data_IF_145955287441
#
_entry.id   IF_145955287441
#
_cell.length_a   1.000
_cell.length_b   1.000
_cell.length_c   1.000
_cell.angle_alpha   90.00
_cell.angle_beta   90.00
_cell.angle_gamma   90.00
#
_symmetry.space_group_name_H-M   'P 1'
#
loop_
_entity.id
_entity.type
_entity.pdbx_description
1 polymer ?
#
# COMPACT_ATOMS: atom_id res chain seq x y z
N UNK A 1 27.04 19.23 -10.93
CA UNK A 1 26.32 18.17 -9.92
C UNK A 1 24.84 18.36 -10.50
N UNK A 2 24.45 17.94 -11.16
CA UNK A 2 23.44 18.13 -11.57
C UNK A 2 22.15 17.18 -10.55
N UNK A 3 21.07 18.01 -9.16
CA UNK A 3 20.24 17.29 -9.01
C UNK A 3 19.32 16.40 -9.71
N UNK A 4 19.70 15.65 -10.30
CA UNK A 4 18.60 14.12 -11.08
C UNK A 4 17.72 14.39 -9.92
N UNK A 5 16.76 15.01 -9.52
CA UNK A 5 15.73 14.63 -8.77
C UNK A 5 14.97 13.47 -9.41
N UNK A 6 15.67 12.12 -8.97
CA UNK A 6 14.63 11.11 -9.79
C UNK A 6 13.40 11.22 -9.49
N UNK A 7 12.31 11.14 -10.71
CA UNK A 7 10.50 11.14 -10.55
C UNK A 7 10.36 10.29 -9.37
N UNK A 8 9.48 11.00 -8.60
CA UNK A 8 8.75 10.27 -7.51
C UNK A 8 8.15 8.85 -7.67
N UNK A 9 8.90 8.32 -7.05
CA UNK A 9 8.58 6.66 -7.28
C UNK A 9 7.64 6.09 -6.22
N UNK A 10 6.49 5.67 -6.84
CA UNK A 10 5.69 5.24 -5.91
C UNK A 10 5.80 3.71 -5.50
N UNK A 11 5.56 2.96 -4.30
CA UNK A 11 5.72 1.56 -4.32
C UNK A 11 4.49 1.45 -3.44
N UNK A 12 3.55 -0.13 -3.79
CA UNK A 12 2.79 -0.66 -2.80
C UNK A 12 3.64 -1.54 -2.47
N UNK A 13 3.43 -1.98 -0.85
CA UNK A 13 4.39 -3.35 -0.85
C UNK A 13 3.64 -3.84 0.89
N UNK A 14 3.60 -4.97 1.02
CA UNK A 14 3.71 -5.96 2.01
C UNK A 14 4.29 -6.12 3.13
N UNK A 15 4.09 -5.51 4.58
CA UNK A 15 5.39 -5.96 5.34
C UNK A 15 4.56 -7.29 5.91
N UNK A 16 5.23 -8.55 6.17
CA UNK A 16 4.89 -9.54 7.21
C UNK A 16 6.10 -10.41 8.38
N UNK A 17 5.68 -10.26 9.05
CA UNK A 17 6.88 -10.94 10.14
C UNK A 17 5.77 -12.19 10.78
N UNK A 18 6.49 -13.63 11.34
CA UNK A 18 6.30 -13.99 12.03
C UNK A 18 6.57 -14.08 13.97
N UNK A 19 5.51 -13.88 14.34
CA UNK A 19 5.34 -13.63 15.68
C UNK A 19 6.34 -14.61 16.83
N UNK A 20 7.01 -15.56 16.40
CA UNK A 20 8.18 -16.30 16.56
C UNK A 20 9.62 -15.78 16.17
N UNK A 21 9.61 -15.39 15.74
CA UNK A 21 10.83 -14.44 14.45
C UNK A 21 10.69 -13.07 14.54
N UNK A 22 9.74 -12.08 15.45
CA UNK A 22 9.36 -10.63 14.94
C UNK A 22 10.58 -9.59 14.51
N UNK A 23 11.64 -10.06 15.23
CA UNK A 23 12.90 -9.31 14.13
C UNK A 23 13.27 -9.51 12.88
N UNK A 24 12.33 -10.23 11.91
CA UNK A 24 12.44 -10.78 10.67
C UNK A 24 11.18 -10.44 9.68
N UNK A 25 11.46 -9.12 9.08
CA UNK A 25 9.87 -8.88 7.97
C UNK A 25 10.83 -9.12 6.95
N UNK A 26 9.74 -10.17 6.07
CA UNK A 26 9.50 -9.99 4.80
C UNK A 26 8.78 -9.19 4.28
N UNK A 27 9.41 -8.00 3.15
CA UNK A 27 8.35 -7.23 2.63
C UNK A 27 8.68 -7.53 1.17
N UNK A 28 6.91 -7.56 0.38
CA UNK A 28 7.08 -8.03 -0.72
C UNK A 28 6.19 -6.63 -1.88
N UNK A 29 6.85 -6.25 -2.48
CA UNK A 29 6.61 -4.92 -2.87
C UNK A 29 6.51 -5.01 -4.56
N UNK A 30 5.93 -3.69 -5.26
CA UNK A 30 5.98 -3.65 -6.62
C UNK A 30 6.03 -1.92 -6.75
N UNK A 31 7.35 -1.99 -7.74
CA UNK A 31 7.63 -0.49 -8.41
C UNK A 31 7.48 0.00 -9.51
N UNK A 32 6.01 0.86 -9.43
CA UNK A 32 5.71 1.52 -11.24
C UNK A 32 6.63 2.06 -12.14
N UNK A 33 7.18 1.90 -13.40
CA UNK A 33 7.58 2.72 -14.20
C UNK A 33 8.40 2.19 -14.80
N UNK A 34 9.24 1.16 -14.22
CA UNK A 34 10.29 0.28 -14.62
C UNK A 34 9.92 -1.26 -15.29
N UNK A 35 9.62 -1.17 -16.87
CA UNK A 35 9.24 -2.48 -17.41
C UNK A 35 9.59 -3.94 -17.07
N UNK A 36 10.75 -3.83 -16.84
CA UNK A 36 11.32 -4.82 -16.63
C UNK A 36 11.23 -5.64 -15.46
N UNK A 37 10.46 -5.01 -14.37
CA UNK A 37 10.18 -4.63 -13.01
C UNK A 37 8.59 -5.09 -12.76
N UNK A 38 7.88 -4.30 -13.31
CA UNK A 38 6.11 -4.26 -13.73
C UNK A 38 5.51 -5.77 -13.67
N UNK A 39 6.57 -6.94 -14.12
CA UNK A 39 5.99 -8.28 -14.54
C UNK A 39 6.01 -9.03 -13.29
N UNK A 40 6.63 -8.99 -12.00
CA UNK A 40 6.34 -9.34 -10.92
C UNK A 40 6.71 -8.43 -10.06
N UNK A 41 5.76 -9.13 -8.69
CA UNK A 41 6.36 -8.57 -7.29
C UNK A 41 8.06 -8.94 -6.98
N UNK A 42 8.73 -8.02 -6.28
CA UNK A 42 10.19 -8.18 -5.50
C UNK A 42 10.11 -8.83 -4.50
N UNK A 43 10.64 -9.51 -3.43
CA UNK A 43 11.00 -9.63 -2.48
C UNK A 43 12.14 -9.04 -1.26
N UNK A 44 12.18 -8.08 -0.37
CA UNK A 44 13.49 -8.12 0.50
C UNK A 44 13.09 -8.51 1.62
N UNK A 45 14.51 -8.71 2.58
CA UNK A 45 14.37 -9.21 3.90
C UNK A 45 14.88 -8.44 4.70
N UNK A 46 13.90 -8.13 5.80
CA UNK A 46 14.51 -6.98 6.86
C UNK A 46 15.06 -7.58 7.81
N UNK A 47 16.34 -7.87 8.65
CA UNK A 47 16.86 -8.11 9.89
C UNK A 47 16.80 -7.29 10.61
N UNK A 48 16.43 -7.25 12.01
CA UNK A 48 15.98 -6.22 12.74
C UNK A 48 16.96 -6.61 14.02
N UNK A 49 18.46 -6.00 14.38
CA UNK A 49 19.11 -6.53 15.98
C UNK A 49 18.62 -6.40 16.90
N UNK A 50 17.55 -5.16 16.82
CA UNK A 50 17.05 -4.34 18.35
C UNK A 50 16.03 -5.07 18.63
N UNK A 51 14.78 -5.68 18.26
CA UNK A 51 13.54 -5.84 18.75
C UNK A 51 12.36 -6.15 17.17
N UNK A 52 11.25 -6.00 17.35
CA UNK A 52 10.30 -6.03 16.72
C UNK A 52 10.15 -4.82 15.97
N UNK A 53 9.37 -4.83 14.34
CA UNK A 53 8.64 -3.48 13.68
C UNK A 53 7.49 -3.31 14.46
N UNK A 54 6.93 -3.85 15.36
CA UNK A 54 5.42 -4.18 15.38
C UNK A 54 5.21 -3.01 16.16
N UNK A 55 5.85 -2.04 17.00
CA UNK A 55 6.47 -0.94 17.98
C UNK A 55 6.79 0.50 17.16
N UNK A 56 5.92 1.48 17.40
CA UNK A 56 6.95 2.66 17.05
C UNK A 56 7.73 3.44 17.44
N UNK A 57 8.54 4.04 16.92
CA UNK A 57 10.23 4.24 17.43
C UNK A 57 11.16 3.99 16.17
N UNK A 58 12.64 4.26 16.72
CA UNK A 58 13.64 4.10 15.64
C UNK A 58 14.00 2.66 15.73
N UNK A 59 14.32 2.57 14.57
CA UNK A 59 14.79 0.77 14.17
C UNK A 59 15.95 0.83 13.75
N UNK A 60 17.07 -0.15 13.14
CA UNK A 60 17.84 -0.18 12.79
C UNK A 60 17.59 -1.27 11.97
N UNK A 61 17.59 -1.55 10.81
CA UNK A 61 17.47 -2.76 9.99
C UNK A 61 18.50 -3.40 9.14
N UNK A 62 19.22 -4.49 8.65
CA UNK A 62 19.72 -4.92 7.92
C UNK A 62 18.71 -5.41 6.53
N UNK A 63 19.17 -5.01 5.72
CA UNK A 63 17.95 -5.14 4.43
C UNK A 63 18.93 -6.02 3.31
N UNK A 64 18.12 -7.51 2.50
CA UNK A 64 18.68 -7.87 1.89
C UNK A 64 18.04 -7.98 0.58
N UNK A 65 18.22 -7.42 -0.31
CA UNK A 65 17.32 -7.64 -1.71
C UNK A 65 17.45 -8.81 -2.60
N UNK A 66 16.59 -8.84 -3.30
CA UNK A 66 17.07 -10.43 -4.46
C UNK A 66 17.49 -10.88 -5.05
N UNK A 67 18.56 -9.58 -5.32
CA UNK A 67 19.50 -9.68 -6.20
C UNK A 67 20.78 -9.84 -5.59
N UNK A 68 20.89 -10.33 -4.02
CA UNK A 68 21.71 -10.61 -3.04
C UNK A 68 22.50 -9.70 -2.53
N UNK A 69 21.90 -8.20 -2.62
CA UNK A 69 22.74 -7.16 -2.33
C UNK A 69 22.44 -6.98 -0.69
N UNK A 70 22.99 -6.16 0.07
CA UNK A 70 22.96 -5.99 1.70
C UNK A 70 22.52 -4.45 1.84
N UNK A 71 22.33 -3.74 2.39
CA UNK A 71 22.15 -2.27 2.81
C UNK A 71 21.54 -1.99 4.24
N UNK A 72 22.39 -0.98 4.98
CA UNK A 72 21.78 -0.68 6.59
C UNK A 72 20.78 0.43 6.26
N UNK A 73 19.36 0.62 6.67
CA UNK A 73 18.45 1.31 6.75
C UNK A 73 17.91 1.69 8.26
N UNK A 74 17.68 2.57 8.23
CA UNK A 74 17.61 3.56 9.59
C UNK A 74 15.82 4.07 8.96
N UNK A 75 14.95 3.15 10.29
CA UNK A 75 13.32 2.88 9.91
C UNK A 75 12.80 4.05 11.37
N UNK A 76 12.28 4.81 11.15
CA UNK A 76 11.29 5.14 11.99
C UNK A 76 9.81 5.23 11.73
N UNK A 77 9.47 4.56 12.78
CA UNK A 77 8.14 3.94 12.72
C UNK A 77 7.27 4.76 13.40
N UNK A 78 6.45 5.22 13.26
CA UNK A 78 5.11 5.90 14.21
C UNK A 78 3.46 5.32 13.67
N UNK A 79 3.03 4.86 14.99
CA UNK A 79 1.74 4.64 15.15
C UNK A 79 0.58 5.67 15.30
N UNK A 80 -0.64 5.46 14.48
CA UNK A 80 -1.77 6.28 14.73
C UNK A 80 -2.36 5.47 14.95
N UNK A 81 -3.59 5.77 15.99
CA UNK A 81 -4.51 5.04 16.84
C UNK A 81 -3.57 3.05 16.87
N UNK A 82 -4.75 2.33 15.92
CA UNK A 82 -5.12 0.86 16.26
C UNK A 82 -4.26 0.30 14.79
N UNK A 83 -4.64 1.42 13.58
CA UNK A 83 -4.88 0.78 12.37
C UNK A 83 -3.81 1.21 11.39
N UNK A 84 -3.16 2.78 11.54
CA UNK A 84 -2.39 3.55 10.98
C UNK A 84 -1.07 3.38 11.45
N UNK A 85 0.07 3.47 10.67
CA UNK A 85 1.90 3.79 10.44
C UNK A 85 1.99 4.95 9.69
N UNK A 86 3.11 5.45 10.14
CA UNK A 86 3.62 6.12 9.23
C UNK A 86 5.31 5.60 9.06
N UNK A 87 6.11 5.60 8.26
CA UNK A 87 7.21 5.04 7.87
C UNK A 87 8.48 6.16 6.89
N UNK A 88 9.06 6.06 7.73
CA UNK A 88 10.57 7.24 7.01
C UNK A 88 12.09 6.26 7.19
N UNK A 89 12.00 5.86 6.32
CA UNK A 89 13.02 5.25 5.98
C UNK A 89 14.51 6.49 5.39
N UNK A 90 15.83 5.76 6.09
CA UNK A 90 16.66 6.66 6.13
C UNK A 90 18.54 6.08 5.69
N UNK A 91 18.83 6.35 4.70
CA UNK A 91 20.18 5.47 4.60
C UNK A 91 21.22 6.25 4.92
N UNK A 92 22.21 6.86 5.45
CA UNK A 92 23.64 7.30 5.68
C UNK A 92 23.30 8.85 6.32
N UNK A 93 21.72 8.68 7.54
CA UNK A 93 21.25 9.99 7.31
C UNK A 93 20.10 11.01 6.79
N UNK A 94 20.12 10.48 5.61
CA UNK A 94 19.13 10.60 4.31
C UNK A 94 17.80 10.15 4.15
N UNK A 95 16.88 10.78 4.04
CA UNK A 95 15.81 10.43 4.07
C UNK A 95 15.01 9.81 2.21
N UNK A 96 15.34 9.06 2.31
CA UNK A 96 15.18 7.66 1.06
C UNK A 96 14.00 7.30 0.45
N UNK A 97 12.71 6.74 1.47
CA UNK A 97 11.81 6.59 1.41
C UNK A 97 10.95 7.21 2.42
N UNK A 98 9.59 7.40 2.30
CA UNK A 98 8.65 7.87 3.49
C UNK A 98 6.98 6.93 2.79
N UNK A 99 6.48 6.58 3.77
CA UNK A 99 5.41 4.98 3.62
C UNK A 99 4.70 5.44 4.59
N UNK A 100 2.96 5.31 4.40
CA UNK A 100 2.35 5.27 5.02
C UNK A 100 1.47 3.60 4.89
N UNK A 101 1.71 2.85 6.44
CA UNK A 101 1.07 1.67 6.57
C UNK A 101 -0.26 1.84 7.26
N UNK A 102 -0.97 0.63 6.42
CA UNK A 102 -2.42 -0.02 7.53
C UNK A 102 -2.37 -1.75 7.50
N UNK A 103 -2.48 -1.78 8.89
CA UNK A 103 -2.13 -2.79 9.61
C UNK A 103 -3.66 -3.75 8.84
N UNK A 104 -3.07 -5.52 8.68
CA UNK A 104 -4.47 -6.11 8.18
C UNK A 104 -4.82 -6.35 9.08
N UNK A 105 -6.48 -5.85 9.02
CA UNK A 105 -7.15 -6.46 10.10
C UNK A 105 -7.64 -7.99 10.15
N UNK A 106 -7.20 -9.07 9.55
CA UNK A 106 -7.34 -10.09 9.71
C UNK A 106 -5.95 -11.09 9.85
N UNK A 107 -4.79 -10.14 10.05
CA UNK A 107 -3.59 -10.31 10.00
C UNK A 107 -2.65 -9.09 11.35
N UNK A 108 -2.31 -9.39 12.66
CA UNK A 108 -1.91 -8.25 13.31
C UNK A 108 -0.56 -8.28 12.94
N UNK A 109 0.41 -9.22 12.47
CA UNK A 109 1.64 -9.57 12.10
C UNK A 109 2.16 -8.75 10.90
N UNK A 110 0.84 -8.35 9.86
CA UNK A 110 1.23 -7.84 8.65
C UNK A 110 0.41 -5.95 8.71
N UNK A 111 1.40 -5.43 7.54
CA UNK A 111 1.14 -4.44 7.75
C UNK A 111 1.08 -4.12 5.72
N UNK A 112 0.22 -3.25 5.21
CA UNK A 112 -0.03 -2.86 4.13
C UNK A 112 0.68 -1.59 3.30
N UNK A 113 1.49 -1.14 2.99
CA UNK A 113 2.40 -0.13 2.54
C UNK A 113 2.41 0.22 1.75
N UNK A 114 2.28 1.80 0.88
CA UNK A 114 1.80 2.52 0.47
C UNK A 114 2.89 3.96 0.47
N UNK A 115 4.22 3.13 -0.40
CA UNK A 115 5.58 3.94 -0.18
C UNK A 115 5.66 4.99 -1.47
N UNK A 116 6.82 6.18 -1.12
CA UNK A 116 6.80 6.92 -1.92
C UNK A 116 8.49 7.41 -1.52
N UNK A 117 8.80 8.07 -2.68
CA UNK A 117 10.02 9.06 -2.79
C UNK A 117 9.40 10.13 -3.33
N UNK A 118 10.24 11.41 -3.22
CA UNK A 118 9.88 12.96 -3.25
C UNK A 118 8.68 13.47 -2.43
N UNK A 119 8.17 14.59 -3.40
CA UNK A 119 7.62 15.22 -2.45
C UNK A 119 5.88 15.02 -2.53
N UNK A 120 5.73 14.31 -3.48
CA UNK A 120 4.28 13.95 -3.73
C UNK A 120 3.61 12.29 -2.83
N UNK A 121 3.18 13.15 -2.23
CA UNK A 121 2.41 11.79 -1.18
C UNK A 121 1.16 11.04 -2.15
N UNK A 122 1.12 9.74 -1.98
CA UNK A 122 -0.27 8.95 -1.97
C UNK A 122 -1.09 9.40 -1.67
N UNK A 123 -2.41 9.55 -2.21
CA UNK A 123 -3.62 9.67 -1.00
C UNK A 123 -4.11 8.70 -0.14
N UNK A 124 -3.69 7.35 -0.64
CA UNK A 124 -4.60 6.51 0.34
C UNK A 124 -3.25 5.02 0.14
N UNK A 125 -4.15 3.72 1.12
CA UNK A 125 -3.81 2.62 0.37
C UNK A 125 -4.87 1.74 0.76
N UNK A 126 -5.19 0.88 0.54
CA UNK A 126 -6.30 0.18 0.28
C UNK A 126 -6.49 -1.50 0.13
N UNK A 127 -6.64 -2.72 0.81
CA UNK A 127 -6.88 -3.85 0.63
C UNK A 127 -8.21 -3.67 -0.10
N UNK A 128 -8.08 -4.70 -0.95
CA UNK A 128 -9.27 -5.12 -2.23
C UNK A 128 -9.21 -6.44 -2.07
N UNK A 129 -10.57 -7.15 -0.95
CA UNK A 129 -10.75 -8.77 -1.17
C UNK A 129 -12.20 -8.93 -1.99
N UNK A 130 -12.51 -10.26 -2.62
CA UNK A 130 -13.50 -10.72 -3.38
C UNK A 130 -14.10 -11.53 -2.06
N UNK A 131 -15.41 -11.34 -2.06
CA UNK A 131 -15.99 -11.76 -0.80
C UNK A 131 -16.81 -12.95 -1.83
N UNK A 132 -17.37 -12.72 -3.04
CA UNK A 132 -18.87 -13.61 -3.67
C UNK A 132 -18.59 -13.22 -4.83
N UNK A 133 -19.09 -13.80 -6.33
CA UNK A 133 -19.01 -13.35 -7.79
C UNK A 133 -19.38 -12.52 -7.97
N UNK A 134 -19.96 -11.17 -7.30
CA UNK A 134 -20.63 -9.91 -7.42
C UNK A 134 -20.16 -8.79 -6.91
N UNK A 135 -19.20 -9.37 -5.41
CA UNK A 135 -18.82 -8.33 -4.55
C UNK A 135 -17.40 -8.27 -4.28
N UNK A 136 -16.73 -7.06 -4.03
CA UNK A 136 -15.41 -6.76 -3.57
C UNK A 136 -15.28 -6.13 -2.29
N UNK A 137 -15.29 -6.25 -1.47
CA UNK A 137 -15.09 -5.78 -0.24
C UNK A 137 -13.68 -4.56 -0.08
N UNK A 138 -13.20 -3.56 0.54
CA UNK A 138 -12.65 -2.97 0.77
C UNK A 138 -12.19 -2.38 2.16
N UNK A 139 -10.80 -2.68 2.61
CA UNK A 139 -10.65 -1.58 3.46
C UNK A 139 -9.37 -0.63 3.45
N UNK A 140 -9.62 0.22 4.00
CA UNK A 140 -9.00 1.44 3.64
C UNK A 140 -8.72 2.42 4.33
N UNK A 141 -7.69 3.09 4.02
CA UNK A 141 -6.81 4.71 4.65
C UNK A 141 -6.62 5.36 3.37
N UNK A 142 -7.15 7.35 3.78
CA UNK A 142 -6.45 7.76 3.39
C UNK A 142 -5.99 8.99 4.32
N UNK A 143 -4.52 9.73 3.67
CA UNK A 143 -4.02 10.39 4.18
C UNK A 143 -4.54 11.79 4.73
N UNK A 144 -5.89 12.10 4.20
CA UNK A 144 -6.78 12.99 4.51
C UNK A 144 -7.70 12.79 5.83
N UNK A 145 -7.97 11.54 5.83
CA UNK A 145 -8.52 10.92 7.40
C UNK A 145 -7.52 10.47 8.65
N UNK A 146 -5.88 9.84 8.35
CA UNK A 146 -5.19 10.51 9.22
C UNK A 146 -4.81 11.59 9.40
N UNK A 147 -4.99 12.77 8.68
CA UNK A 147 -4.49 14.19 9.21
C UNK A 147 -5.56 15.03 10.08
N UNK A 148 -6.92 14.35 9.81
CA UNK A 148 -7.72 14.97 10.74
C UNK A 148 -8.16 13.93 11.38
N UNK A 149 -6.95 13.92 12.42
CA UNK A 149 -7.18 12.76 13.39
C UNK A 149 -8.17 11.84 13.65
N UNK A 150 -8.18 10.97 12.49
CA UNK A 150 -8.79 10.24 12.69
C UNK A 150 -7.75 8.75 12.02
N UNK A 151 -8.02 7.69 13.09
CA UNK A 151 -6.71 6.67 13.22
C UNK A 151 -7.25 5.51 13.19
N UNK A 152 -8.60 5.14 12.54
CA UNK A 152 -9.62 4.03 11.82
C UNK A 152 -8.93 3.75 10.36
N UNK A 153 -8.82 2.51 9.85
CA UNK A 153 -8.91 2.09 8.86
C UNK A 153 -11.14 2.22 8.66
N UNK A 154 -11.64 2.65 7.27
CA UNK A 154 -12.73 2.26 6.94
C UNK A 154 -13.05 1.72 5.93
N UNK A 155 -14.18 0.67 5.96
CA UNK A 155 -14.36 -0.09 4.84
C UNK A 155 -15.54 0.39 3.62
N UNK A 156 -15.29 -0.13 2.30
CA UNK A 156 -16.28 -0.15 1.11
C UNK A 156 -16.31 -1.29 0.85
N UNK A 157 -17.56 -1.17 -0.65
CA UNK A 157 -17.83 -2.13 -0.87
C UNK A 157 -18.09 -1.84 -3.22
N UNK A 158 -17.09 -2.54 -3.62
CA UNK A 158 -17.81 -2.97 -5.17
C UNK A 158 -18.45 -3.83 -5.53
N UNK A 159 -19.22 -3.45 -6.32
CA UNK A 159 -20.42 -4.43 -7.22
C UNK A 159 -20.14 -4.52 -8.60
N UNK A 160 -20.13 -5.71 -8.98
CA UNK A 160 -20.06 -6.26 -10.49
C UNK A 160 -19.24 -7.82 -10.42
N UNK A 161 -19.37 -8.48 -11.72
CA UNK A 161 -18.83 -9.75 -11.99
C UNK A 161 -17.10 -9.91 -11.33
N UNK A 162 -16.64 -10.75 -10.70
CA UNK A 162 -15.59 -11.17 -10.28
C UNK A 162 -15.44 -12.60 -10.78
N UNK A 163 -16.12 -13.15 -11.27
CA UNK A 163 -15.83 -14.62 -11.56
C UNK A 163 -14.80 -14.57 -12.33
N UNK A 164 -13.62 -13.90 -13.16
CA UNK A 164 -12.91 -14.06 -13.62
C UNK A 164 -11.27 -13.11 -12.89
N UNK A 165 -11.81 -12.89 -11.39
CA UNK A 165 -10.79 -12.30 -10.70
C UNK A 165 -10.83 -10.91 -10.53
N UNK A 166 -10.29 -9.79 -10.62
CA UNK A 166 -10.23 -8.57 -10.53
C UNK A 166 -10.67 -7.70 -11.45
N UNK A 167 -10.05 -8.01 -12.71
CA UNK A 167 -9.93 -6.95 -14.28
C UNK A 167 -11.39 -7.11 -14.39
N UNK A 168 -11.74 -5.68 -14.56
CA UNK A 168 -13.09 -5.61 -14.64
C UNK A 168 -13.38 -4.22 -14.14
N UNK A 169 -15.04 -3.86 -14.41
CA UNK A 169 -15.66 -2.25 -14.45
C UNK A 169 -16.47 -2.75 -13.26
N UNK A 170 -16.32 -2.15 -12.39
CA UNK A 170 -17.35 -2.01 -10.64
C UNK A 170 -17.87 -0.47 -10.48
N UNK A 171 -19.22 -0.68 -9.89
CA UNK A 171 -19.49 0.46 -9.22
C UNK A 171 -18.91 0.49 -7.49
N UNK A 172 -17.93 1.26 -6.84
CA UNK A 172 -17.77 1.04 -5.66
C UNK A 172 -18.32 2.19 -4.66
N UNK A 173 -18.27 2.22 -3.57
CA UNK A 173 -18.65 3.05 -2.82
C UNK A 173 -17.82 2.51 -1.21
N UNK A 174 -17.47 4.11 -0.66
CA UNK A 174 -16.76 3.99 0.45
C UNK A 174 -17.53 4.42 1.46
N UNK A 175 -17.30 3.71 2.88
CA UNK A 175 -17.96 4.39 3.75
C UNK A 175 -16.97 6.05 4.71
N UNK A 176 -17.63 6.65 4.84
CA UNK A 176 -16.78 7.83 5.56
C UNK A 176 -16.97 8.10 6.52
N UNK A 177 -16.44 8.95 7.83
CA UNK A 177 -16.90 9.46 9.13
C UNK A 177 -18.05 10.08 9.23
N UNK A 178 -18.93 10.28 10.18
CA UNK A 178 -19.65 10.20 10.38
C UNK A 178 -21.03 10.24 9.55
N UNK A 179 -20.67 8.27 9.40
CA UNK A 179 -22.35 7.92 8.50
C UNK A 179 -22.07 8.85 6.87
N UNK A 180 -21.11 9.25 6.45
CA UNK A 180 -20.79 9.65 4.93
C UNK A 180 -20.37 8.59 4.06
N UNK A 181 -21.11 8.45 2.75
CA UNK A 181 -20.51 7.48 1.99
C UNK A 181 -20.06 8.08 0.83
N UNK A 182 -19.46 7.74 0.41
CA UNK A 182 -18.26 8.42 -0.83
C UNK A 182 -18.83 7.55 -2.31
N UNK A 183 -19.36 8.47 -3.14
CA UNK A 183 -19.31 7.40 -4.56
C UNK A 183 -21.22 7.46 -4.62
N UNK A 184 -21.40 6.45 -5.71
CA UNK A 184 -20.72 5.56 -6.23
C UNK A 184 -19.60 6.43 -7.14
N UNK A 185 -18.40 5.52 -7.05
CA UNK A 185 -17.54 5.81 -8.68
C UNK A 185 -17.67 4.26 -9.42
N UNK A 186 -17.24 4.91 -11.08
CA UNK A 186 -17.16 4.03 -11.40
C UNK A 186 -15.58 3.43 -11.21
N UNK A 187 -15.55 2.46 -11.47
CA UNK A 187 -13.89 1.54 -10.69
C UNK A 187 -13.59 0.36 -11.53
N UNK A 188 -12.64 1.50 -12.47
CA UNK A 188 -11.92 -0.10 -13.45
C UNK A 188 -10.49 -0.34 -12.87
N UNK A 189 -10.49 -1.71 -13.03
CA UNK A 189 -9.55 -2.07 -12.65
C UNK A 189 -8.85 -3.05 -14.21
N UNK A 190 -7.32 -3.15 -14.15
CA UNK A 190 -6.84 -3.30 -15.85
C UNK A 190 -5.34 -4.02 -15.21
N UNK A 191 -5.18 -5.60 -15.39
CA UNK A 191 -4.33 -5.99 -15.26
C UNK A 191 -2.96 -6.21 -16.48
N UNK A 192 -1.85 -5.57 -15.57
CA UNK A 192 -0.47 -4.98 -16.08
C UNK A 192 0.41 -6.12 -16.03
N UNK A 193 0.29 -7.42 -16.06
CA UNK A 193 1.09 -8.80 -15.81
C UNK A 193 1.05 -8.78 -14.08
N UNK A 194 1.56 -8.52 -13.41
CA UNK A 194 1.52 -9.12 -11.79
C UNK A 194 0.88 -7.71 -11.20
N UNK A 195 1.15 -6.96 -12.02
CA UNK A 195 0.45 -5.57 -11.37
C UNK A 195 -1.25 -5.44 -11.72
N UNK A 196 -1.47 -4.36 -11.50
CA UNK A 196 -3.49 -3.50 -11.16
C UNK A 196 -2.72 -2.45 -11.55
N UNK A 197 -3.57 -1.46 -12.49
CA UNK A 197 -3.98 -0.17 -12.89
C UNK A 197 -5.46 -0.07 -12.16
N UNK A 198 -5.51 0.96 -11.65
CA UNK A 198 -6.77 1.05 -10.79
C UNK A 198 -7.05 2.85 -11.67
N UNK A 199 -8.68 2.95 -12.01
CA UNK A 199 -9.12 4.18 -12.15
C UNK A 199 -10.76 4.11 -11.19
N UNK A 200 -10.67 5.36 -10.94
CA UNK A 200 -11.91 6.21 -10.32
C UNK A 200 -12.56 7.07 -10.86
N UNK A 201 -13.74 6.93 -11.78
CA UNK A 201 -14.39 8.21 -12.01
C UNK A 201 -15.77 8.47 -11.90
N UNK A 202 -16.03 9.38 -11.54
CA UNK A 202 -17.72 10.17 -11.30
C UNK A 202 -17.73 11.12 -12.64
N UNK A 203 -19.38 10.96 -13.03
CA UNK A 203 -20.23 11.55 -13.92
C UNK A 203 -18.77 12.01 -15.39
N UNK A 204 -17.83 10.71 -15.16
CA UNK A 204 -17.13 10.68 -16.61
C UNK A 204 -15.61 11.41 -16.38
N UNK A 205 -15.94 12.06 -14.86
CA UNK A 205 -14.31 12.29 -14.44
C UNK A 205 -13.41 11.48 -13.87
N UNK A 206 -12.25 11.56 -14.45
CA UNK A 206 -11.50 10.87 -13.48
C UNK A 206 -10.84 11.66 -11.75
N UNK A 207 -11.23 10.90 -11.05
CA UNK A 207 -11.11 11.57 -9.62
C UNK A 207 -9.44 10.78 -8.91
N UNK A 208 -9.18 9.28 -9.16
CA UNK A 208 -8.52 8.89 -8.73
C UNK A 208 -7.46 8.04 -9.88
N UNK A 209 -6.34 7.61 -9.37
CA UNK A 209 -5.42 6.57 -10.00
C UNK A 209 -5.13 5.69 -8.99
N UNK A 210 -4.70 4.33 -9.18
CA UNK A 210 -4.23 3.78 -8.50
C UNK A 210 -3.36 2.62 -8.77
N UNK A 211 -2.15 1.60 -7.97
CA UNK A 211 -1.71 0.78 -8.65
C UNK A 211 -1.34 -0.14 -7.51
N UNK A 212 -1.35 -1.52 -7.85
CA UNK A 212 -1.36 -2.39 -6.81
C UNK A 212 -0.93 -3.67 -7.45
N UNK A 213 -1.06 -5.35 -6.43
CA UNK A 213 -1.01 -6.35 -6.96
C UNK A 213 -1.61 -7.32 -6.09
N UNK A 214 -1.59 -8.97 -6.47
CA UNK A 214 -2.08 -9.18 -5.35
C UNK A 214 -1.89 -9.76 -4.63
N UNK A 215 -2.09 -9.87 -3.27
CA UNK A 215 -1.57 -10.27 -2.38
C UNK A 215 -0.92 -11.90 -2.40
N UNK A 216 0.16 -11.72 -2.10
CA UNK A 216 0.59 -13.36 -2.18
C UNK A 216 -0.02 -14.47 -1.02
N UNK A 217 -0.46 -13.76 -0.03
CA UNK A 217 -1.15 -14.90 1.17
C UNK A 217 -2.66 -15.16 0.72
N UNK A 218 -3.46 -14.65 0.10
CA UNK A 218 -4.23 -14.42 -0.43
C UNK A 218 -4.87 -13.62 -1.92
N UNK A 219 -4.83 -15.12 -2.75
CA UNK A 219 -5.18 -14.66 -4.03
C UNK A 219 -6.49 -14.24 -4.17
N UNK A 220 -7.84 -13.78 -3.57
CA UNK A 220 -8.38 -12.90 -3.79
C UNK A 220 -8.76 -11.54 -3.07
N UNK A 221 -7.52 -11.29 -2.93
CA UNK A 221 -7.15 -9.58 -2.16
C UNK A 221 -6.46 -9.00 -3.42
N UNK A 222 -5.85 -7.82 -3.25
CA UNK A 222 -5.06 -7.45 -3.72
C UNK A 222 -4.42 -5.79 -3.08
N UNK A 223 -3.51 -5.37 -3.39
CA UNK A 223 -3.07 -4.34 -2.20
C UNK A 223 -2.72 -3.22 -2.77
N UNK A 224 -3.29 -1.82 -2.94
CA UNK A 224 -3.77 -0.78 -3.77
C UNK A 224 -2.82 0.56 -3.08
N UNK A 225 -2.33 1.33 -3.92
CA UNK A 225 -1.87 2.31 -3.58
C UNK A 225 -2.77 3.33 -4.36
N UNK A 226 -2.97 4.32 -3.91
CA UNK A 226 -3.90 5.12 -5.62
C UNK A 226 -3.90 6.72 -4.56
N UNK A 227 -4.11 7.55 -5.47
CA UNK A 227 -3.78 9.04 -5.56
C UNK A 227 -4.59 9.51 -6.46
N UNK A 228 -4.73 10.94 -5.55
CA UNK A 228 -5.84 11.87 -6.86
C UNK A 228 -5.47 12.00 -7.83
N UNK A 229 -5.95 13.25 -8.40
CA UNK A 229 -5.50 13.22 -9.82
C UNK A 229 -5.16 14.78 -9.51
N UNK A 230 -3.80 15.14 -9.91
CA UNK A 230 -4.06 16.96 -9.50
C UNK A 230 -4.54 17.96 -10.53
N UNK A 231 -5.55 18.62 -10.06
CA UNK A 231 -6.58 19.66 -11.02
C UNK A 231 -5.68 20.87 -11.51
#
# INVERSE_FOLDING_TARGET
>A
MTNDIAPATLAAAKCAWNPDTPERVTVTYLVPGHPADESRTRTAFLDFPEGALDAAGHHQASVRLDDGSELSVELDVKTRGTALVDLEANIGGEAVWRGMGLRDEDSPSTVLVSGWTGDAAPTGIVRYTIRDPYTIDAYYCSMMSAVSGQDEALPGRAIGDTRNGFPGTYAITYDGYGGTTWGPFEWTITARGAAFDLTWRQNGQLWMTGFGFTDPADPESIIVNYSGVQR
#
